data_IF_777879372865
#
_entry.id   IF_777879372865
#
_cell.length_a   1.000
_cell.length_b   1.000
_cell.length_c   1.000
_cell.angle_alpha   90.00
_cell.angle_beta   90.00
_cell.angle_gamma   90.00
#
_symmetry.space_group_name_H-M   'P 1'
#
loop_
_entity.id
_entity.type
_entity.pdbx_description
1 polymer ?
#
# COMPACT_ATOMS: atom_id res chain seq x y z
N UNK A 1 34.25 41.28 37.66
CA UNK A 1 33.86 40.13 37.31
C UNK A 1 32.35 38.91 37.54
N UNK A 2 32.14 38.99 36.40
CA UNK A 2 30.44 39.09 36.31
C UNK A 2 30.19 38.08 35.41
N UNK A 3 30.38 36.84 36.43
CA UNK A 3 30.03 35.05 36.11
C UNK A 3 28.65 35.25 35.50
N UNK A 4 28.38 34.78 34.17
CA UNK A 4 27.45 34.46 33.67
C UNK A 4 27.22 33.33 33.65
N UNK A 5 26.44 32.71 34.84
CA UNK A 5 25.83 31.48 35.00
C UNK A 5 24.87 31.03 33.94
N UNK A 6 25.45 29.93 33.35
CA UNK A 6 24.13 29.78 32.16
C UNK A 6 23.21 29.17 32.64
N UNK A 7 21.97 29.60 31.60
CA UNK A 7 20.59 28.82 31.98
C UNK A 7 21.11 27.65 31.19
N UNK A 8 21.38 26.31 32.12
CA UNK A 8 21.18 25.32 31.70
C UNK A 8 20.23 24.49 32.37
N UNK A 9 19.35 24.80 33.10
CA UNK A 9 18.22 24.29 33.32
C UNK A 9 16.86 24.08 32.98
N UNK A 10 16.84 25.61 32.02
CA UNK A 10 16.08 24.94 30.71
C UNK A 10 15.92 24.66 29.87
N UNK A 11 17.54 23.85 29.46
CA UNK A 11 17.86 23.42 27.99
C UNK A 11 17.39 21.64 28.18
N UNK A 12 17.52 21.32 29.02
CA UNK A 12 17.06 19.95 29.62
C UNK A 12 15.83 19.09 29.12
N UNK A 13 14.88 19.82 29.56
CA UNK A 13 13.38 19.86 29.67
C UNK A 13 12.71 19.78 27.88
N UNK A 14 13.68 20.79 27.17
CA UNK A 14 13.20 20.83 25.88
C UNK A 14 13.96 20.43 24.55
N UNK A 15 14.80 19.68 25.38
CA UNK A 15 15.64 18.74 24.53
C UNK A 15 14.61 16.93 24.73
N UNK A 16 14.80 16.88 25.68
CA UNK A 16 13.45 15.42 25.94
C UNK A 16 12.01 15.49 25.38
N UNK A 17 11.23 17.00 25.26
CA UNK A 17 10.43 17.55 24.17
C UNK A 17 10.58 17.00 23.26
N UNK A 18 11.88 17.44 22.08
CA UNK A 18 12.26 17.30 21.17
C UNK A 18 12.71 15.59 20.57
N UNK A 19 12.73 15.32 21.73
CA UNK A 19 13.11 13.65 21.33
C UNK A 19 12.18 12.53 21.25
N UNK A 20 10.82 13.15 22.02
CA UNK A 20 9.63 12.58 22.06
C UNK A 20 9.11 13.41 20.87
N UNK A 21 9.25 14.04 20.34
CA UNK A 21 8.57 14.51 18.78
C UNK A 21 8.88 13.84 17.88
N UNK A 22 10.09 13.44 17.88
CA UNK A 22 10.64 11.99 16.88
C UNK A 22 9.62 10.78 16.89
N UNK A 23 8.54 10.95 16.42
CA UNK A 23 7.62 9.52 15.89
C UNK A 23 8.27 9.26 14.96
N UNK A 24 9.43 8.13 14.71
CA UNK A 24 10.16 7.65 13.18
C UNK A 24 8.61 7.39 12.74
N UNK A 25 8.58 8.41 11.51
CA UNK A 25 7.91 7.45 10.49
C UNK A 25 8.43 6.73 9.59
N UNK A 26 7.83 5.75 10.14
CA UNK A 26 8.44 4.14 9.47
C UNK A 26 7.51 4.48 8.56
N UNK A 27 8.22 3.80 7.28
CA UNK A 27 7.70 4.14 6.01
C UNK A 27 7.33 3.00 5.74
N UNK A 28 6.42 2.47 5.34
CA UNK A 28 6.12 1.10 5.76
C UNK A 28 5.19 0.25 4.56
N UNK A 29 5.92 -0.77 3.50
CA UNK A 29 5.79 -1.90 3.37
C UNK A 29 6.02 -2.54 4.91
N UNK A 30 4.88 -2.75 5.41
CA UNK A 30 4.54 -3.01 7.10
C UNK A 30 5.43 -4.52 7.53
N UNK A 31 5.84 -4.32 8.81
CA UNK A 31 6.40 -5.72 9.06
C UNK A 31 5.50 -6.53 9.78
N UNK A 32 3.87 -6.06 10.17
CA UNK A 32 2.75 -6.41 10.23
C UNK A 32 1.68 -6.20 9.96
N UNK A 33 0.79 -6.67 9.49
CA UNK A 33 -0.83 -6.24 9.18
C UNK A 33 -1.49 -5.67 10.25
N UNK A 34 -0.77 -5.67 11.45
CA UNK A 34 -1.21 -4.94 12.83
C UNK A 34 -1.09 -3.32 12.59
N UNK A 35 -0.34 -2.99 11.99
CA UNK A 35 0.25 -1.63 11.44
C UNK A 35 -0.91 -0.92 10.42
N UNK A 36 -1.35 -1.74 10.04
CA UNK A 36 -2.02 -1.69 8.55
C UNK A 36 -4.22 -1.94 8.99
N UNK A 37 -4.48 -2.26 10.40
CA UNK A 37 -5.01 -2.93 10.69
C UNK A 37 -7.16 -2.62 10.59
N UNK A 38 -6.43 -1.02 10.38
CA UNK A 38 -7.86 -0.26 10.34
C UNK A 38 -9.02 -0.73 9.21
N UNK A 39 -8.65 -1.48 8.19
CA UNK A 39 -9.57 -2.43 7.34
C UNK A 39 -9.90 -3.32 7.66
N UNK A 40 -9.75 -3.62 8.60
CA UNK A 40 -10.35 -5.43 9.11
C UNK A 40 -11.52 -5.38 9.79
N UNK A 41 -12.38 -6.44 9.52
CA UNK A 41 -13.65 -6.01 10.38
C UNK A 41 -13.04 -6.22 12.09
N UNK A 42 -13.35 -6.01 13.47
CA UNK A 42 -12.58 -5.51 14.57
C UNK A 42 -11.12 -5.51 14.31
N UNK A 43 -10.61 -5.12 13.53
CA UNK A 43 -9.21 -5.17 13.20
C UNK A 43 -8.29 -6.30 13.03
N UNK A 44 -8.89 -7.38 13.04
CA UNK A 44 -8.69 -8.62 13.55
C UNK A 44 -8.17 -9.41 11.82
N UNK A 45 -7.07 -9.38 11.56
CA UNK A 45 -6.37 -9.71 9.96
C UNK A 45 -6.51 -11.30 9.77
N UNK A 46 -7.03 -11.88 9.18
CA UNK A 46 -7.30 -12.97 7.89
C UNK A 46 -6.09 -13.99 9.12
N UNK A 47 -6.39 -15.43 9.02
CA UNK A 47 -5.00 -16.04 9.21
C UNK A 47 -4.62 -17.08 7.60
N UNK A 48 -3.62 -17.03 7.22
CA UNK A 48 -3.44 -17.16 5.66
C UNK A 48 -2.67 -18.30 6.33
N UNK A 49 -2.58 -19.54 6.05
CA UNK A 49 -1.33 -20.55 6.44
C UNK A 49 -0.01 -20.32 5.96
N UNK A 50 0.78 -20.59 6.45
CA UNK A 50 2.22 -20.62 5.76
C UNK A 50 2.46 -18.95 4.98
N UNK A 51 2.09 -17.76 5.58
CA UNK A 51 2.03 -16.79 4.81
C UNK A 51 1.57 -15.56 6.15
N UNK A 52 0.62 -15.70 6.73
CA UNK A 52 0.13 -14.63 7.93
C UNK A 52 -0.71 -15.70 8.97
N UNK A 53 0.16 -15.65 9.63
CA UNK A 53 -0.27 -16.46 11.35
C UNK A 53 -0.25 -15.41 12.07
N UNK A 54 -1.52 -15.12 13.04
CA UNK A 54 -1.41 -14.05 14.25
C UNK A 54 -1.24 -13.01 13.76
N UNK A 55 -1.46 -12.20 12.49
CA UNK A 55 -0.84 -10.90 12.05
C UNK A 55 0.72 -10.89 11.77
N UNK A 56 1.63 -11.99 11.64
CA UNK A 56 2.43 -11.65 11.27
C UNK A 56 2.88 -12.01 10.13
N UNK A 57 3.69 -11.86 9.50
CA UNK A 57 3.97 -12.11 7.99
C UNK A 57 5.56 -13.35 8.65
N UNK A 58 5.21 -14.14 8.14
CA UNK A 58 6.20 -15.72 7.84
C UNK A 58 7.36 -15.14 7.14
N UNK A 59 7.38 -14.78 5.70
CA UNK A 59 8.63 -14.54 5.13
C UNK A 59 8.42 -12.95 4.74
N UNK A 60 8.92 -12.65 5.04
CA UNK A 60 9.46 -11.05 5.36
C UNK A 60 9.95 -10.41 4.15
N UNK A 61 10.83 -11.30 3.59
CA UNK A 61 11.70 -11.13 2.56
C UNK A 61 10.64 -11.29 1.32
N UNK A 62 9.58 -12.03 0.78
CA UNK A 62 8.75 -11.76 0.06
C UNK A 62 7.22 -11.50 0.09
N UNK A 63 7.02 -11.85 1.08
CA UNK A 63 5.48 -11.10 1.33
C UNK A 63 5.32 -9.88 2.41
N UNK A 64 4.81 -8.71 1.49
CA UNK A 64 4.94 -7.35 2.27
C UNK A 64 3.56 -6.86 1.91
N UNK A 65 2.89 -6.42 3.03
CA UNK A 65 2.16 -5.69 3.48
C UNK A 65 1.86 -4.29 3.20
N UNK A 66 0.71 -3.94 2.11
CA UNK A 66 1.18 -2.31 1.37
C UNK A 66 -0.21 -1.96 1.95
N UNK A 67 -0.06 -0.73 2.56
CA UNK A 67 -0.82 0.34 3.29
C UNK A 67 -1.03 1.26 1.75
N UNK A 68 -2.03 1.21 1.34
CA UNK A 68 -2.56 1.65 -0.11
C UNK A 68 -3.03 2.97 -0.13
N UNK A 69 -1.68 4.07 -0.53
CA UNK A 69 -1.74 5.20 -0.27
C UNK A 69 -1.74 6.02 -1.50
N UNK A 70 -2.92 7.21 -1.96
CA UNK A 70 -3.42 8.10 -2.96
C UNK A 70 -3.31 9.39 -2.52
N UNK A 71 -2.47 9.94 -3.40
CA UNK A 71 -2.67 11.49 -2.71
C UNK A 71 -3.08 11.52 -1.29
N UNK A 72 -2.37 11.38 -0.29
CA UNK A 72 -1.61 11.36 1.23
C UNK A 72 -2.77 10.39 1.86
N UNK A 73 -3.82 9.78 0.95
CA UNK A 73 -4.73 9.20 2.11
C UNK A 73 -4.65 7.45 1.59
N UNK A 74 -4.15 7.15 2.79
CA UNK A 74 -4.55 5.28 3.10
C UNK A 74 -6.14 5.04 2.68
N UNK A 75 -6.19 4.32 1.91
CA UNK A 75 -7.85 3.61 1.54
C UNK A 75 -7.95 2.26 1.46
N UNK A 76 -6.81 1.35 1.46
CA UNK A 76 -7.54 -0.01 2.04
C UNK A 76 -5.35 -0.85 1.87
N UNK A 77 -5.60 -1.78 2.38
CA UNK A 77 -4.50 -3.11 2.33
C UNK A 77 -4.30 -3.88 1.42
N UNK A 78 -3.35 -4.59 1.07
CA UNK A 78 -3.27 -5.42 0.30
C UNK A 78 -1.78 -6.39 0.81
N UNK A 79 -1.82 -7.68 1.04
CA UNK A 79 -0.93 -8.50 1.14
C UNK A 79 -0.42 -8.70 -0.49
N UNK A 80 0.64 -8.62 -0.68
CA UNK A 80 1.65 -8.59 -1.87
C UNK A 80 2.70 -9.42 -1.66
N UNK A 81 2.93 -10.80 -2.67
CA UNK A 81 3.57 -11.96 -2.83
C UNK A 81 4.80 -10.85 -3.86
N UNK A 82 6.35 -10.55 -3.39
CA UNK A 82 6.81 -9.73 -4.23
C UNK A 82 7.85 -10.91 -5.16
N UNK A 83 7.70 -11.42 -4.99
CA UNK A 83 8.55 -13.34 -5.80
C UNK A 83 7.62 -13.46 -6.95
N UNK A 84 6.22 -13.21 -6.99
CA UNK A 84 5.46 -13.96 -8.12
C UNK A 84 4.76 -12.13 -8.70
N UNK A 85 4.73 -11.71 -7.72
CA UNK A 85 4.59 -9.81 -8.41
C UNK A 85 3.27 -10.05 -8.55
N UNK A 86 2.19 -10.61 -7.47
CA UNK A 86 0.93 -10.24 -7.57
C UNK A 86 0.47 -10.14 -6.11
N UNK A 87 -0.68 -9.91 -5.96
CA UNK A 87 -1.76 -9.81 -4.39
C UNK A 87 -2.11 -11.01 -4.09
N UNK A 88 -1.96 -10.94 -2.90
CA UNK A 88 -2.32 -12.38 -2.48
C UNK A 88 -3.92 -12.24 -1.98
N UNK A 89 -3.97 -11.09 -1.22
CA UNK A 89 -5.36 -10.41 -0.42
C UNK A 89 -5.37 -8.60 -0.25
N UNK A 90 -6.60 -8.51 -0.41
CA UNK A 90 -6.99 -7.29 -0.42
C UNK A 90 -8.02 -6.85 0.93
N UNK A 91 -8.26 -5.94 1.68
CA UNK A 91 -9.08 -5.82 2.70
C UNK A 91 -9.33 -4.18 2.56
N UNK A 92 -10.46 -3.91 2.74
CA UNK A 92 -11.29 -2.37 2.10
C UNK A 92 -12.39 -2.29 3.43
N UNK A 93 -12.69 -0.82 3.96
CA UNK A 93 -14.35 -0.67 4.60
C UNK A 93 -15.22 -0.26 3.44
N UNK A 94 -16.43 -1.10 3.31
CA UNK A 94 -17.41 -1.00 2.85
C UNK A 94 -17.77 0.22 3.11
N UNK A 95 -18.19 1.33 2.77
CA UNK A 95 -18.96 2.51 3.26
C UNK A 95 -20.20 2.63 2.51
N UNK A 96 -20.64 1.57 1.25
CA UNK A 96 -21.66 1.83 0.56
C UNK A 96 -20.95 1.94 -0.86
N UNK A 97 -21.88 1.61 -1.90
CA UNK A 97 -21.93 2.51 -3.26
C UNK A 97 -22.29 3.96 -3.93
N UNK A 98 -21.65 4.83 -3.57
CA UNK A 98 -21.87 5.90 -4.11
C UNK A 98 -21.87 6.25 -5.41
N UNK A 99 -22.77 6.50 -6.01
CA UNK A 99 -22.79 5.92 -7.79
C UNK A 99 -21.70 7.40 -7.92
N UNK A 100 -20.84 6.63 -9.34
CA UNK A 100 -19.70 7.51 -10.01
C UNK A 100 -19.44 6.48 -10.95
N UNK A 101 -18.75 7.09 -11.72
CA UNK A 101 -18.08 7.24 -13.24
C UNK A 101 -16.83 6.14 -12.55
N UNK A 102 -16.37 4.85 -13.23
CA UNK A 102 -15.13 4.08 -13.03
C UNK A 102 -13.99 5.30 -13.52
N UNK A 103 -12.96 5.69 -12.40
CA UNK A 103 -12.00 6.68 -13.01
C UNK A 103 -11.29 5.92 -14.51
N UNK A 104 -10.66 6.92 -15.01
CA UNK A 104 -9.61 7.18 -16.50
C UNK A 104 -8.66 7.80 -15.85
N UNK A 105 -7.87 6.54 -15.45
CA UNK A 105 -6.47 6.92 -15.03
C UNK A 105 -5.58 5.83 -15.27
N UNK A 106 -4.31 6.47 -15.32
CA UNK A 106 -3.18 5.24 -15.49
C UNK A 106 -3.15 3.97 -14.49
N UNK A 107 -2.18 3.20 -14.35
CA UNK A 107 -2.11 2.27 -13.52
C UNK A 107 -1.08 2.45 -12.74
N UNK A 108 -0.66 2.13 -11.69
CA UNK A 108 0.33 3.09 -10.66
C UNK A 108 1.21 1.70 -9.75
N UNK A 109 1.77 1.97 -9.26
CA UNK A 109 3.47 1.24 -8.40
C UNK A 109 3.47 1.56 -7.25
N UNK A 110 3.92 0.87 -6.65
CA UNK A 110 4.17 0.97 -4.75
C UNK A 110 5.90 1.74 -5.07
N UNK A 111 6.06 2.73 -4.96
CA UNK A 111 7.61 2.64 -5.37
C UNK A 111 8.41 2.21 -3.98
N UNK A 112 7.99 2.11 -2.96
CA UNK A 112 8.69 1.59 -1.68
C UNK A 112 9.00 0.11 -1.58
N UNK A 113 8.05 -0.63 -2.66
CA UNK A 113 8.50 -2.16 -2.74
C UNK A 113 9.78 -2.18 -3.82
N UNK A 114 10.58 -1.06 -4.34
CA UNK A 114 11.74 -1.11 -4.72
C UNK A 114 12.81 -0.68 -3.98
N UNK A 115 12.00 0.75 -3.47
CA UNK A 115 12.99 1.45 -2.41
C UNK A 115 12.45 1.85 -0.87
N UNK A 116 12.50 0.69 0.03
CA UNK A 116 11.89 0.90 1.28
C UNK A 116 11.57 2.68 1.84
N UNK A 117 12.88 3.36 1.54
CA UNK A 117 12.65 4.34 1.89
C UNK A 117 12.07 5.75 0.74
N UNK A 118 11.22 4.94 -0.13
CA UNK A 118 10.83 6.28 -0.95
C UNK A 118 9.13 6.61 -0.26
N UNK A 119 8.45 7.24 -1.27
CA UNK A 119 7.19 7.82 -1.02
C UNK A 119 6.20 6.69 -0.72
N UNK A 120 5.61 7.15 0.05
CA UNK A 120 4.42 5.96 0.46
C UNK A 120 3.06 5.99 -0.76
N UNK A 121 3.06 6.82 -1.39
CA UNK A 121 2.15 7.43 -2.14
C UNK A 121 2.41 6.65 -3.74
N UNK A 122 1.46 5.64 -4.07
CA UNK A 122 0.94 5.31 -5.16
C UNK A 122 1.46 6.09 -6.22
N UNK A 123 2.06 5.80 -7.39
CA UNK A 123 2.63 6.70 -8.47
C UNK A 123 3.11 6.02 -10.08
N UNK A 124 2.56 6.46 -10.79
CA UNK A 124 2.99 6.15 -12.31
C UNK A 124 4.58 5.24 -12.43
N UNK A 125 4.45 4.55 -12.97
CA UNK A 125 6.18 3.72 -13.21
C UNK A 125 7.19 4.36 -14.12
N UNK A 126 8.22 4.69 -13.84
CA UNK A 126 9.29 4.86 -14.49
C UNK A 126 9.82 4.11 -15.59
N UNK A 127 9.72 3.89 -17.25
CA UNK A 127 10.13 3.63 -17.85
C UNK A 127 11.09 3.60 -17.84
N UNK A 128 12.52 4.11 -17.70
CA UNK A 128 13.70 4.29 -17.09
C UNK A 128 14.40 2.82 -16.07
N UNK A 129 13.30 2.52 -15.12
CA UNK A 129 13.98 1.39 -14.28
C UNK A 129 13.47 0.31 -13.85
N UNK A 130 13.72 -0.52 -14.30
CA UNK A 130 13.43 -2.25 -13.81
C UNK A 130 13.51 -2.44 -12.12
N UNK A 131 12.04 -2.78 -12.15
CA UNK A 131 10.92 -3.22 -10.98
C UNK A 131 11.31 -4.70 -10.77
N UNK A 132 12.28 -4.61 -9.52
CA UNK A 132 12.05 -6.17 -9.03
C UNK A 132 11.09 -6.86 -8.53
N UNK A 133 10.41 -6.29 -7.54
CA UNK A 133 9.79 -6.67 -6.54
C UNK A 133 8.12 -6.65 -7.22
N UNK A 134 7.70 -5.45 -7.86
CA UNK A 134 6.33 -5.48 -8.47
C UNK A 134 6.07 -5.85 -9.86
N UNK A 135 5.42 -5.87 -10.70
CA UNK A 135 4.11 -5.72 -11.56
C UNK A 135 4.35 -4.49 -12.51
N UNK A 136 4.75 -3.95 -13.40
CA UNK A 136 4.58 -3.07 -14.04
C UNK A 136 3.91 -3.06 -15.30
N UNK A 137 3.47 -1.62 -16.31
CA UNK A 137 2.54 -1.57 -17.17
C UNK A 137 2.95 -2.67 -18.65
N UNK A 138 4.29 -3.12 -18.30
CA UNK A 138 5.25 -3.56 -19.41
C UNK A 138 4.65 -5.11 -18.77
N UNK A 139 4.72 -6.06 -17.75
CA UNK A 139 4.35 -7.18 -17.43
C UNK A 139 2.95 -7.75 -18.14
N UNK A 140 1.91 -6.91 -18.24
CA UNK A 140 0.33 -7.20 -18.29
C UNK A 140 0.48 -7.14 -20.06
N UNK A 141 1.32 -6.41 -20.83
CA UNK A 141 1.32 -6.13 -22.48
C UNK A 141 1.13 -7.81 -22.98
N UNK A 142 1.69 -8.60 -22.82
CA UNK A 142 1.82 -9.94 -23.52
C UNK A 142 0.18 -10.64 -23.55
N UNK A 143 -0.25 -10.34 -21.99
CA UNK A 143 -1.24 -11.09 -21.57
C UNK A 143 -2.49 -10.02 -21.69
N UNK A 144 -2.54 -8.98 -22.36
CA UNK A 144 -3.86 -8.09 -22.69
C UNK A 144 -4.28 -8.89 -23.82
N UNK A 145 -3.07 -9.42 -25.02
CA UNK A 145 -3.23 -9.58 -26.38
C UNK A 145 -3.83 -10.93 -26.59
N UNK A 146 -3.67 -11.56 -25.15
CA UNK A 146 -4.22 -13.17 -25.18
C UNK A 146 -5.54 -13.31 -24.04
N UNK A 147 -6.25 -12.06 -24.21
CA UNK A 147 -7.46 -12.01 -23.72
C UNK A 147 -7.21 -11.97 -22.23
N UNK A 148 -6.73 -11.45 -21.84
CA UNK A 148 -6.32 -11.13 -19.74
C UNK A 148 -6.41 -9.57 -19.64
N UNK A 149 -7.46 -9.24 -18.88
CA UNK A 149 -7.41 -7.48 -18.12
C UNK A 149 -6.29 -7.89 -16.89
N UNK A 150 -6.37 -6.18 -16.72
CA UNK A 150 -6.10 -6.32 -15.05
C UNK A 150 -6.61 -6.53 -14.54
N UNK A 151 -6.98 -7.18 -13.60
CA UNK A 151 -8.57 -7.41 -13.13
C UNK A 151 -8.16 -7.56 -11.54
N UNK A 152 -9.15 -6.63 -10.86
CA UNK A 152 -8.71 -5.74 -9.26
C UNK A 152 -8.98 -6.58 -8.19
N UNK A 153 -8.28 -7.13 -7.06
CA UNK A 153 -8.57 -7.75 -6.02
C UNK A 153 -9.98 -6.47 -5.79
N UNK A 154 -9.41 -5.96 -5.33
CA UNK A 154 -10.49 -4.64 -4.38
C UNK A 154 -10.86 -3.88 -5.60
N UNK A 155 -12.66 -4.07 -5.75
CA UNK A 155 -13.00 -2.98 -7.54
C UNK A 155 -13.12 -1.65 -6.96
N UNK A 156 -12.78 -1.15 -8.22
CA UNK A 156 -13.25 0.57 -8.19
C UNK A 156 -14.35 0.52 -7.71
N UNK A 157 -15.78 -0.35 -8.14
CA UNK A 157 -16.69 0.36 -7.97
C UNK A 157 -17.24 0.12 -6.39
N UNK A 158 -16.05 -0.18 -5.64
CA UNK A 158 -16.43 -0.65 -4.07
C UNK A 158 -15.70 0.81 -3.34
N UNK A 159 -15.36 1.49 -3.71
CA UNK A 159 -14.57 3.17 -3.43
C UNK A 159 -15.65 3.88 -3.26
N UNK A 160 -15.75 4.38 -2.49
CA UNK A 160 -17.08 5.08 -1.82
C UNK A 160 -16.63 6.90 -1.93
N UNK A 161 -15.17 7.39 -2.89
CA UNK A 161 -15.22 8.78 -3.26
C UNK A 161 -14.30 8.53 -4.05
N UNK A 162 -13.96 9.45 -5.06
CA UNK A 162 -12.79 9.14 -6.19
C UNK A 162 -11.71 9.35 -5.92
N UNK A 163 -11.26 9.29 -4.65
CA UNK A 163 -9.95 8.87 -4.26
C UNK A 163 -9.67 7.85 -4.36
N UNK A 164 -10.75 6.98 -3.36
CA UNK A 164 -11.00 5.53 -2.79
C UNK A 164 -10.99 4.66 -4.43
N UNK A 165 -11.52 5.18 -5.36
CA UNK A 165 -11.71 4.55 -6.75
C UNK A 165 -10.76 4.42 -7.08
N UNK A 166 -9.85 5.68 -7.34
CA UNK A 166 -8.59 6.14 -8.00
C UNK A 166 -7.67 4.92 -7.63
N UNK A 167 -7.40 4.74 -6.28
CA UNK A 167 -6.38 4.37 -5.54
C UNK A 167 -6.74 2.82 -5.67
N UNK A 168 -7.64 2.29 -6.10
CA UNK A 168 -7.79 0.65 -6.57
C UNK A 168 -6.81 0.65 -7.97
N UNK A 169 -6.66 1.79 -8.71
CA UNK A 169 -5.25 1.29 -9.84
C UNK A 169 -4.08 0.93 -9.61
N UNK A 170 -3.94 0.49 -8.61
CA UNK A 170 -2.24 0.29 -8.39
C UNK A 170 -2.25 -1.11 -8.60
N UNK A 171 -1.12 -1.81 -9.19
CA UNK A 171 -1.11 -3.14 -10.47
C UNK A 171 -0.50 -4.00 -8.85
N UNK A 172 -0.58 -3.48 -7.76
CA UNK A 172 -0.43 -4.42 -6.66
C UNK A 172 -1.59 -4.50 -5.77
N UNK A 173 -3.13 -4.28 -6.66
CA UNK A 173 -3.83 -4.73 -6.72
C UNK A 173 -4.70 -5.05 -7.73
N UNK A 174 -3.44 -6.00 -8.68
CA UNK A 174 -4.60 -6.29 -9.47
C UNK A 174 -3.54 -7.88 -9.84
N UNK A 175 -4.54 -8.64 -11.00
CA UNK A 175 -3.88 -10.23 -11.59
C UNK A 175 -4.40 -9.98 -12.49
N UNK A 176 -3.58 -10.99 -13.60
CA UNK A 176 -3.69 -11.31 -15.20
C UNK A 176 -5.35 -12.69 -14.81
N UNK A 177 -6.37 -11.40 -15.23
CA UNK A 177 -7.62 -11.93 -15.22
C UNK A 177 -8.17 -12.57 -16.66
N UNK A 178 -8.98 -13.56 -16.99
CA UNK A 178 -10.00 -13.75 -18.36
C UNK A 178 -10.59 -12.46 -18.33
N UNK A 179 -10.61 -11.64 -19.66
CA UNK A 179 -11.26 -10.51 -19.92
C UNK A 179 -12.82 -10.89 -19.41
N UNK A 180 -13.21 -12.35 -20.22
CA UNK A 180 -14.69 -12.26 -20.11
C UNK A 180 -15.35 -12.41 -18.74
N UNK A 181 -14.29 -13.10 -17.58
CA UNK A 181 -14.67 -13.10 -16.33
C UNK A 181 -14.39 -11.62 -15.33
N UNK A 182 -13.26 -10.59 -15.46
CA UNK A 182 -13.33 -9.59 -15.64
C UNK A 182 -14.62 -8.98 -15.55
N UNK A 183 -14.84 -9.06 -16.75
CA UNK A 183 -16.13 -8.17 -17.37
C UNK A 183 -17.30 -8.04 -17.01
N UNK A 184 -17.74 -9.29 -16.65
CA UNK A 184 -19.22 -9.56 -16.17
C UNK A 184 -19.67 -8.15 -14.93
N UNK A 185 -20.63 -7.77 -15.32
CA UNK A 185 -21.47 -6.62 -14.63
C UNK A 185 -22.58 -7.18 -13.74
#
# INVERSE_FOLDING_TARGET
MIGGSLMMHHLLPLAILLLLSIIPTETEVVASVKECNTFFLDKTPPNIPQILEGGNILDQNRYKVICQTFSNTTTFVTLYDTKNKIPVFSAAKYRGRPGGKRPKINWMIEPQLEKPADDDNMRQADNNIIYKHQAVNTDYKPYNQQGFDRGHLFPSSYGSDPTEKSSTFTLTNAVPQKSRFNRVR
#
